data_IF_878377467110
#
_entry.id   IF_878377467110
#
_cell.length_a   1.000
_cell.length_b   1.000
_cell.length_c   1.000
_cell.angle_alpha   90.00
_cell.angle_beta   90.00
_cell.angle_gamma   90.00
#
_symmetry.space_group_name_H-M   'P 1'
#
loop_
_entity.id
_entity.type
_entity.pdbx_description
1 polymer ?
#
# COMPACT_ATOMS: atom_id res chain seq x y z
N UNK A 1 24.87 -9.06 -23.24
CA UNK A 1 23.40 -8.65 -23.05
C UNK A 1 22.92 -7.52 -23.50
N UNK A 2 21.97 -8.04 -24.62
CA UNK A 2 21.48 -6.71 -25.45
C UNK A 2 20.86 -6.05 -24.64
N UNK A 3 20.67 -5.15 -24.44
CA UNK A 3 19.40 -3.89 -23.58
C UNK A 3 18.61 -4.09 -24.40
N UNK A 4 17.13 -4.24 -24.14
CA UNK A 4 15.81 -4.24 -24.49
C UNK A 4 15.33 -2.65 -24.95
N UNK A 5 15.62 -2.22 -26.01
CA UNK A 5 15.38 -0.98 -26.48
C UNK A 5 13.82 -0.32 -25.96
N UNK A 6 13.00 -1.44 -25.36
CA UNK A 6 11.46 -0.93 -25.44
C UNK A 6 11.66 -0.47 -23.50
N UNK A 7 12.75 -0.96 -22.90
CA UNK A 7 12.42 -0.92 -21.46
C UNK A 7 13.06 0.27 -21.28
N UNK A 8 11.78 1.19 -20.42
CA UNK A 8 12.50 3.27 -19.88
C UNK A 8 14.20 2.61 -19.27
N UNK A 9 14.59 3.73 -19.61
CA UNK A 9 15.87 3.89 -19.01
C UNK A 9 15.58 4.65 -17.17
N UNK A 10 14.93 3.79 -16.50
CA UNK A 10 14.57 4.21 -15.23
C UNK A 10 15.98 5.29 -14.75
N UNK A 11 15.54 5.97 -14.32
CA UNK A 11 16.61 7.37 -13.15
C UNK A 11 16.89 8.44 -14.21
N UNK A 12 18.44 9.14 -13.18
CA UNK A 12 19.29 9.94 -13.59
C UNK A 12 20.58 9.81 -13.08
N UNK A 13 21.43 10.58 -14.06
CA UNK A 13 22.82 11.12 -13.66
C UNK A 13 23.04 11.77 -12.44
N UNK A 14 24.40 11.64 -12.20
CA UNK A 14 25.02 13.00 -11.24
C UNK A 14 24.05 14.23 -11.47
N UNK A 15 23.77 14.94 -10.27
CA UNK A 15 23.11 16.39 -10.30
C UNK A 15 24.24 17.37 -10.43
N UNK A 16 24.29 18.19 -11.41
CA UNK A 16 25.40 19.12 -11.36
C UNK A 16 25.12 20.16 -10.37
N UNK A 17 26.96 20.24 -10.35
CA UNK A 17 27.12 21.67 -9.34
C UNK A 17 26.73 23.32 -9.95
N UNK A 18 26.37 23.78 -8.95
CA UNK A 18 26.15 23.96 -7.49
C UNK A 18 25.36 23.02 -6.89
N UNK A 19 25.10 22.23 -6.07
CA UNK A 19 23.69 21.41 -5.54
C UNK A 19 23.61 22.28 -4.80
N UNK A 20 21.69 21.97 -4.47
CA UNK A 20 20.68 22.92 -3.65
C UNK A 20 21.15 22.57 -2.60
N UNK A 21 20.80 23.85 -1.66
CA UNK A 21 21.05 23.89 -0.09
C UNK A 21 19.60 23.38 0.19
N UNK A 22 19.53 21.99 0.36
CA UNK A 22 18.05 21.45 0.91
C UNK A 22 17.81 20.28 1.71
N UNK A 23 17.37 20.29 2.85
CA UNK A 23 17.79 18.79 3.81
C UNK A 23 16.73 17.78 3.16
N UNK A 24 16.46 18.05 2.26
CA UNK A 24 15.35 17.08 1.35
C UNK A 24 16.58 15.96 0.79
N UNK A 25 17.06 16.59 0.15
CA UNK A 25 17.96 16.08 -0.46
C UNK A 25 19.11 15.28 -0.35
N UNK A 26 19.26 14.34 -0.96
CA UNK A 26 20.28 12.72 -0.26
C UNK A 26 21.61 13.30 -0.97
N UNK A 27 22.75 13.49 -0.12
CA UNK A 27 24.12 13.98 -1.11
C UNK A 27 24.73 13.00 -1.72
N UNK A 28 24.47 11.27 -1.57
CA UNK A 28 24.63 10.44 -2.35
C UNK A 28 24.08 10.13 -3.45
N UNK A 29 22.68 10.53 -3.95
CA UNK A 29 22.02 10.24 -4.91
C UNK A 29 22.32 11.61 -5.83
N UNK A 30 22.43 12.95 -5.48
CA UNK A 30 23.44 13.74 -5.86
C UNK A 30 24.40 13.82 -6.63
N UNK A 31 25.03 13.01 -5.88
CA UNK A 31 26.72 12.80 -6.55
C UNK A 31 27.21 11.82 -7.34
N UNK A 32 26.08 10.35 -7.48
CA UNK A 32 25.99 9.14 -8.24
C UNK A 32 24.95 9.30 -9.15
N UNK A 33 24.27 9.84 -9.17
CA UNK A 33 22.87 9.82 -9.69
C UNK A 33 21.65 8.95 -8.93
N UNK A 34 20.62 9.32 -9.42
CA UNK A 34 19.48 8.56 -8.62
C UNK A 34 18.64 7.88 -9.55
N UNK A 35 19.05 6.20 -9.47
CA UNK A 35 18.63 5.23 -10.20
C UNK A 35 17.56 4.19 -9.60
N UNK A 36 16.52 4.95 -9.09
CA UNK A 36 15.00 4.49 -8.42
C UNK A 36 14.27 4.65 -8.87
N UNK A 37 12.99 3.92 -9.04
CA UNK A 37 11.91 4.20 -9.79
C UNK A 37 11.19 4.92 -9.04
N UNK A 38 11.47 6.39 -9.08
CA UNK A 38 10.26 7.85 -8.58
C UNK A 38 9.66 8.68 -9.45
N UNK A 39 9.01 9.47 -8.92
CA UNK A 39 8.50 10.34 -10.01
C UNK A 39 9.73 11.97 -9.89
N UNK A 40 9.66 11.91 -10.84
CA UNK A 40 10.87 13.43 -11.59
C UNK A 40 10.73 14.29 -10.26
N UNK A 41 9.39 14.88 -10.08
CA UNK A 41 9.69 15.63 -8.35
C UNK A 41 10.28 15.24 -7.25
N UNK A 42 10.62 13.81 -7.28
CA UNK A 42 11.30 13.30 -5.99
C UNK A 42 12.91 13.11 -6.26
N UNK A 43 13.21 13.37 -7.64
CA UNK A 43 14.41 13.05 -7.51
C UNK A 43 15.80 13.51 -6.79
N UNK A 44 16.54 12.25 -5.87
CA UNK A 44 17.49 12.71 -5.64
C UNK A 44 17.15 13.35 -3.74
N UNK A 45 15.48 13.02 -3.62
CA UNK A 45 15.18 13.11 -2.30
C UNK A 45 15.51 11.75 -1.41
N UNK A 46 15.73 12.18 -0.39
CA UNK A 46 15.43 11.33 1.08
C UNK A 46 14.26 10.55 0.92
N UNK A 47 14.57 9.42 1.51
CA UNK A 47 13.52 8.37 1.44
C UNK A 47 12.04 8.66 2.47
N UNK A 48 12.71 9.58 3.35
CA UNK A 48 12.16 9.87 4.48
C UNK A 48 11.14 11.64 4.05
N UNK A 49 12.63 12.00 3.24
CA UNK A 49 11.37 13.28 2.57
C UNK A 49 10.46 12.59 1.82
N UNK A 50 10.65 12.00 1.13
CA UNK A 50 9.59 11.54 0.27
C UNK A 50 8.07 11.00 0.73
N UNK A 51 8.62 10.43 1.96
CA UNK A 51 7.29 9.82 2.68
C UNK A 51 7.08 10.80 3.54
N UNK A 52 7.22 11.79 3.83
CA UNK A 52 6.71 13.06 4.84
C UNK A 52 5.95 14.06 3.45
N UNK A 53 6.07 14.40 2.30
CA UNK A 53 5.49 14.99 1.25
C UNK A 53 4.23 14.10 1.06
N UNK A 54 4.11 12.56 1.07
CA UNK A 54 3.67 11.87 0.46
C UNK A 54 2.25 12.18 1.69
N UNK A 55 2.58 12.39 2.91
CA UNK A 55 2.37 12.00 4.28
C UNK A 55 0.92 12.80 3.96
N UNK A 56 1.66 14.40 3.60
CA UNK A 56 0.30 15.51 3.39
C UNK A 56 -0.90 15.53 2.78
N UNK A 57 -0.32 14.72 1.87
CA UNK A 57 -1.69 14.27 0.44
C UNK A 57 -2.33 12.95 0.82
N UNK A 58 -2.07 11.83 1.61
CA UNK A 58 -2.56 10.08 1.93
C UNK A 58 -3.84 10.55 1.57
N UNK A 59 -4.69 9.81 0.43
CA UNK A 59 -6.21 9.30 1.07
C UNK A 59 -6.45 8.94 2.07
N UNK A 60 -7.14 9.01 2.88
CA UNK A 60 -7.85 8.34 4.19
C UNK A 60 -8.76 7.14 3.86
N UNK A 61 -7.82 6.40 3.28
CA UNK A 61 -7.64 4.51 3.13
C UNK A 61 -6.75 3.98 3.25
N UNK A 62 -7.12 2.98 3.95
CA UNK A 62 -6.82 1.83 4.63
C UNK A 62 -6.61 0.38 3.74
N UNK A 63 -5.67 -0.40 3.32
CA UNK A 63 -5.93 -1.93 2.81
C UNK A 63 -5.39 -2.87 3.97
N UNK A 64 -6.20 -3.34 4.55
CA UNK A 64 -5.86 -4.74 5.57
C UNK A 64 -5.73 -6.43 4.47
N UNK A 65 -4.62 -7.17 4.96
CA UNK A 65 -4.46 -8.13 3.94
C UNK A 65 -4.46 -9.47 5.17
N UNK A 66 -5.13 -10.01 5.24
CA UNK A 66 -4.98 -11.18 5.67
C UNK A 66 -3.61 -12.85 5.13
N UNK A 67 -2.72 -12.48 6.10
CA UNK A 67 -1.64 -13.55 5.49
C UNK A 67 -1.32 -14.83 6.28
N UNK A 68 -2.52 -15.86 6.14
CA UNK A 68 -2.41 -16.85 6.61
C UNK A 68 -2.03 -18.40 6.02
N UNK A 69 -2.11 -18.19 4.49
CA UNK A 69 -1.73 -19.04 3.84
C UNK A 69 -0.71 -18.71 2.82
N UNK A 70 -1.05 -17.95 1.67
CA UNK A 70 -0.04 -17.72 0.40
C UNK A 70 -0.24 -16.24 0.40
N UNK A 71 1.11 -16.11 0.70
CA UNK A 71 1.23 -13.98 0.16
C UNK A 71 1.68 -14.25 -1.06
N UNK A 72 1.81 -14.40 -2.12
CA UNK A 72 1.95 -13.99 -3.26
C UNK A 72 1.38 -12.70 -4.40
N UNK A 73 0.11 -12.59 -3.36
CA UNK A 73 -0.84 -11.50 -4.04
C UNK A 73 -0.21 -10.15 -3.19
N UNK A 74 0.06 -10.31 -1.62
CA UNK A 74 0.02 -9.39 -1.18
C UNK A 74 0.83 -8.38 -1.76
N UNK A 75 2.22 -8.42 -2.63
CA UNK A 75 2.92 -7.42 -3.20
C UNK A 75 2.35 -6.74 -3.73
N UNK A 76 1.41 -7.14 -4.94
CA UNK A 76 0.83 -6.44 -5.99
C UNK A 76 -0.85 -5.29 -5.07
N UNK A 77 -0.95 -6.03 -4.08
CA UNK A 77 -2.00 -5.34 -3.10
C UNK A 77 -1.66 -4.13 -2.80
N UNK A 78 -0.20 -4.18 -2.44
CA UNK A 78 1.15 -3.05 -2.12
C UNK A 78 1.23 -2.11 -2.68
N UNK A 79 1.42 -2.41 -3.93
CA UNK A 79 1.72 -1.62 -5.44
C UNK A 79 0.55 -0.93 -5.77
N UNK A 80 -0.58 -1.53 -5.66
CA UNK A 80 -1.63 -0.62 -6.08
C UNK A 80 -2.13 0.36 -4.96
N UNK A 81 -2.24 -0.11 -3.67
CA UNK A 81 -2.19 0.76 -2.42
C UNK A 81 -1.09 1.93 -2.64
N UNK A 82 0.22 1.64 -2.80
CA UNK A 82 1.18 2.78 -3.17
C UNK A 82 0.83 3.46 -4.67
N UNK A 83 -0.01 2.88 -5.45
CA UNK A 83 -0.44 3.61 -6.66
C UNK A 83 -1.38 5.14 -5.85
N UNK A 84 -2.50 4.27 -5.08
CA UNK A 84 -3.61 5.28 -4.56
C UNK A 84 -3.57 6.39 -3.36
N UNK A 85 -2.16 6.21 -3.16
CA UNK A 85 -1.19 7.35 -2.14
C UNK A 85 -2.34 6.51 -0.23
N UNK A 86 -2.87 5.51 -0.95
CA UNK A 86 -3.52 4.87 0.57
C UNK A 86 -2.53 5.52 1.98
N UNK A 87 -3.36 5.89 3.05
CA UNK A 87 -2.32 6.12 4.33
C UNK A 87 -2.17 4.95 5.34
N UNK A 88 -2.53 4.33 4.78
CA UNK A 88 -1.79 2.69 5.44
C UNK A 88 -1.86 1.44 4.77
N UNK A 89 -1.02 0.16 4.81
CA UNK A 89 -1.24 -0.77 4.67
C UNK A 89 -1.48 -1.64 5.49
N UNK A 90 -1.75 -2.72 6.08
CA UNK A 90 -2.01 -3.79 7.16
C UNK A 90 -1.52 -4.90 6.98
N UNK A 91 -0.83 -5.62 7.37
CA UNK A 91 -0.85 -7.18 7.09
C UNK A 91 -1.35 -8.21 8.54
N UNK A 92 -2.51 -8.47 8.25
CA UNK A 92 -3.02 -9.41 9.43
C UNK A 92 -2.41 -10.68 9.54
N UNK A 93 -1.84 -11.35 10.55
CA UNK A 93 -1.30 -12.94 10.93
C UNK A 93 0.17 -13.16 10.70
N UNK A 94 0.70 -13.50 9.55
CA UNK A 94 2.18 -13.91 9.26
C UNK A 94 3.49 -12.72 8.91
N UNK A 95 4.22 -12.42 9.51
CA UNK A 95 4.49 -11.37 9.67
C UNK A 95 5.28 -11.72 8.66
N UNK A 96 6.06 -12.09 7.93
CA UNK A 96 6.88 -12.23 6.76
C UNK A 96 5.68 -12.92 5.51
N UNK A 97 6.30 -11.32 4.21
CA UNK A 97 4.86 -11.82 3.41
C UNK A 97 6.14 -11.59 1.92
N UNK A 98 4.99 -12.07 1.14
CA UNK A 98 6.41 -11.78 -0.70
C UNK A 98 6.40 -10.51 -1.32
N UNK A 99 7.64 -9.72 -0.70
CA UNK A 99 7.48 -8.20 -1.02
C UNK A 99 7.95 -7.82 -2.78
N UNK A 100 8.16 -9.29 -3.64
CA UNK A 100 8.73 -9.25 -5.08
C UNK A 100 7.44 -8.05 -5.74
N UNK A 101 6.12 -8.89 -5.19
CA UNK A 101 5.29 -7.88 -6.40
C UNK A 101 4.87 -6.17 -6.02
N UNK A 102 5.43 -5.98 -4.95
CA UNK A 102 5.80 -4.55 -4.40
C UNK A 102 6.46 -3.37 -5.03
N UNK A 103 7.83 -4.21 -5.91
CA UNK A 103 8.39 -3.46 -6.79
C UNK A 103 8.87 -1.85 -5.67
N UNK A 104 9.31 -2.60 -4.58
CA UNK A 104 9.95 -1.93 -3.78
C UNK A 104 9.57 -0.38 -3.18
N UNK A 105 7.74 -0.29 -3.18
CA UNK A 105 6.70 0.36 -2.97
C UNK A 105 6.71 0.48 -1.78
N UNK A 106 6.68 -0.75 -1.50
CA UNK A 106 6.26 -0.71 0.11
C UNK A 106 7.21 0.20 1.22
N UNK A 107 8.79 0.70 0.69
CA UNK A 107 9.57 1.88 1.19
C UNK A 107 8.66 2.98 1.25
N UNK A 108 7.60 3.41 0.61
CA UNK A 108 7.02 4.62 0.49
C UNK A 108 5.64 5.14 1.00
N UNK A 109 5.07 3.39 1.97
CA UNK A 109 4.04 3.62 2.32
C UNK A 109 4.42 3.38 4.03
N UNK A 110 3.32 3.80 5.12
CA UNK A 110 3.48 2.97 6.46
C UNK A 110 2.95 1.71 6.01
N UNK A 111 3.54 0.74 6.67
CA UNK A 111 3.27 -0.80 7.02
C UNK A 111 3.20 -1.38 8.21
N UNK A 112 1.72 -1.67 8.51
CA UNK A 112 1.51 -1.99 9.53
C UNK A 112 1.23 -3.85 9.98
N UNK A 113 1.89 -4.08 10.93
CA UNK A 113 1.59 -5.83 11.42
C UNK A 113 0.61 -5.87 12.47
N UNK A 114 -0.25 -7.12 12.29
CA UNK A 114 -0.91 -7.30 13.54
C UNK A 114 -1.08 -9.13 13.21
N UNK A 115 -0.53 -9.15 15.05
CA UNK A 115 -1.11 -10.66 14.98
C UNK A 115 -2.44 -11.46 14.56
N UNK A 116 -3.42 -10.82 14.97
CA UNK A 116 -4.55 -10.79 14.62
C UNK A 116 -5.74 -10.39 14.35
N UNK A 117 -7.01 -10.16 13.82
CA UNK A 117 -8.17 -9.32 13.84
C UNK A 117 -8.56 -8.50 14.89
N UNK A 118 -8.26 -8.86 16.29
CA UNK A 118 -8.24 -8.12 17.41
C UNK A 118 -7.16 -7.01 17.22
N UNK A 119 -6.09 -6.81 17.23
CA UNK A 119 -5.07 -6.32 17.10
C UNK A 119 -5.23 -5.58 15.56
N UNK A 120 -5.91 -5.62 14.72
CA UNK A 120 -6.37 -5.23 13.55
C UNK A 120 -7.26 -3.83 13.83
N UNK A 121 -8.43 -4.52 14.46
CA UNK A 121 -9.54 -3.49 15.22
C UNK A 121 -9.32 -2.51 15.95
N UNK A 122 -8.13 -2.68 16.65
CA UNK A 122 -8.36 -1.78 17.82
C UNK A 122 -7.79 -0.85 17.16
N UNK A 123 -6.22 -0.90 16.24
CA UNK A 123 -5.80 0.10 15.33
C UNK A 123 -7.03 0.83 14.74
N UNK A 124 -7.60 0.37 14.17
CA UNK A 124 -8.57 0.92 13.60
C UNK A 124 -9.59 2.18 14.00
N UNK A 125 -9.93 1.51 15.50
CA UNK A 125 -11.30 2.40 16.41
C UNK A 125 -10.40 3.68 17.30
N UNK A 126 -9.15 2.73 17.42
CA UNK A 126 -8.03 4.08 18.10
C UNK A 126 -8.10 5.33 16.99
N UNK A 127 -8.20 5.05 15.75
CA UNK A 127 -8.16 6.11 14.98
C UNK A 127 -9.27 7.04 13.71
N UNK A 128 -10.20 6.41 14.44
CA UNK A 128 -11.47 6.71 14.21
C UNK A 128 -11.49 6.14 12.55
N UNK A 129 -10.61 4.78 11.61
CA UNK A 129 -10.59 4.38 10.73
C UNK A 129 -12.41 3.18 10.57
N UNK A 130 -13.11 3.06 9.75
CA UNK A 130 -13.95 2.36 9.43
C UNK A 130 -13.45 1.34 8.71
N UNK A 131 -13.67 -0.17 9.44
CA UNK A 131 -13.31 -1.30 8.88
C UNK A 131 -14.64 -1.45 7.35
N UNK A 132 -14.16 -1.68 6.46
CA UNK A 132 -14.97 -2.68 5.49
C UNK A 132 -14.58 -3.77 4.90
N UNK A 133 -15.41 -4.89 4.47
CA UNK A 133 -14.94 -6.15 4.53
C UNK A 133 -15.19 -6.35 2.92
N UNK A 134 -14.18 -7.13 1.93
CA UNK A 134 -14.02 -6.71 0.88
C UNK A 134 -14.40 -8.56 0.04
N UNK A 135 -15.66 -8.84 0.05
CA UNK A 135 -16.13 -10.64 -0.05
C UNK A 135 -17.57 -10.47 -0.46
N UNK A 136 -17.43 -11.95 -1.45
CA UNK A 136 -18.76 -12.34 -1.93
C UNK A 136 -19.52 -12.78 -1.04
N UNK A 137 -19.51 -13.05 0.37
CA UNK A 137 -20.19 -13.87 1.16
C UNK A 137 -21.69 -13.41 1.49
N UNK A 138 -22.20 -14.36 1.96
CA UNK A 138 -24.00 -13.89 2.11
C UNK A 138 -24.04 -12.46 2.94
N UNK A 139 -24.71 -11.74 2.01
CA UNK A 139 -25.28 -10.22 2.93
C UNK A 139 -24.34 -9.01 2.74
N UNK A 140 -23.09 -9.24 1.68
CA UNK A 140 -22.28 -8.40 0.67
C UNK A 140 -23.46 -8.03 -0.02
N UNK A 141 -22.93 -6.38 -0.37
CA UNK A 141 -23.86 -5.31 -1.51
C UNK A 141 -22.55 -5.10 -2.26
N UNK A 142 -23.06 -4.23 -3.34
CA UNK A 142 -22.67 -3.93 -5.05
C UNK A 142 -21.51 -3.12 -4.17
N UNK A 143 -20.03 -3.10 -4.43
CA UNK A 143 -19.14 -2.02 -4.40
C UNK A 143 -19.27 -0.87 -4.74
N UNK A 144 -19.74 -1.16 -6.46
CA UNK A 144 -19.64 0.14 -7.47
C UNK A 144 -20.83 0.75 -6.99
N UNK A 145 -21.85 0.60 -6.09
CA UNK A 145 -22.99 1.67 -5.75
C UNK A 145 -23.24 1.98 -4.59
N UNK A 146 -22.03 1.75 -3.60
CA UNK A 146 -21.32 2.07 -2.36
C UNK A 146 -20.96 2.77 -2.33
N UNK A 147 -21.74 3.71 -0.66
CA UNK A 147 -20.96 5.15 -0.26
C UNK A 147 -20.11 4.35 0.51
N UNK A 148 -19.08 4.60 0.80
CA UNK A 148 -18.03 4.19 1.79
C UNK A 148 -17.72 5.19 2.75
N UNK A 149 -17.34 5.04 4.13
CA UNK A 149 -17.19 6.01 4.88
C UNK A 149 -15.72 6.70 4.41
N UNK A 150 -15.46 8.08 4.43
CA UNK A 150 -14.27 8.63 4.61
C UNK A 150 -13.49 8.23 4.71
N UNK A 151 -13.08 8.25 6.38
CA UNK A 151 -12.24 7.03 6.80
C UNK A 151 -12.17 5.56 7.06
N UNK A 152 -12.09 5.20 5.36
CA UNK A 152 -12.16 3.70 5.32
C UNK A 152 -10.93 2.70 5.52
N UNK A 153 -10.97 1.24 5.99
CA UNK A 153 -9.89 0.42 6.19
C UNK A 153 -10.51 -0.85 4.97
N UNK A 154 -10.46 -0.83 3.92
CA UNK A 154 -10.61 -2.39 2.86
C UNK A 154 -10.37 -3.12 3.43
N UNK A 155 -10.91 -4.54 4.08
CA UNK A 155 -9.98 -5.57 4.48
C UNK A 155 -10.70 -6.76 3.49
N UNK A 156 -9.30 -7.28 3.25
CA UNK A 156 -9.17 -8.22 1.99
C UNK A 156 -8.72 -9.69 2.67
N UNK A 157 -9.61 -10.99 2.67
CA UNK A 157 -9.37 -12.29 3.03
C UNK A 157 -8.01 -12.98 1.92
N UNK A 158 -8.11 -14.24 2.14
CA UNK A 158 -7.07 -14.96 1.79
C UNK A 158 -7.57 -15.18 0.38
N UNK A 159 -6.67 -16.06 -0.58
CA UNK A 159 -7.49 -16.65 -1.45
C UNK A 159 -8.28 -17.86 -0.96
N UNK A 160 -8.99 -17.90 -1.29
CA UNK A 160 -9.53 -19.27 -0.80
C UNK A 160 -11.48 -19.37 -0.07
N UNK A 161 -11.03 -19.00 1.37
CA UNK A 161 -11.93 -19.32 2.18
C UNK A 161 -12.55 -17.55 2.25
N UNK A 162 -11.90 -16.28 1.96
CA UNK A 162 -12.75 -15.41 2.03
C UNK A 162 -12.13 -14.93 3.46
N UNK A 163 -12.91 -13.89 3.77
CA UNK A 163 -12.20 -13.58 5.21
C UNK A 163 -12.87 -14.54 6.23
N UNK A 164 -12.36 -14.42 7.11
CA UNK A 164 -12.24 -15.28 8.50
C UNK A 164 -13.57 -14.61 9.44
N UNK A 165 -14.73 -15.46 9.86
CA UNK A 165 -15.55 -15.01 10.51
C UNK A 165 -15.22 -13.82 11.85
N UNK A 166 -14.15 -14.16 12.20
CA UNK A 166 -13.67 -12.85 13.04
C UNK A 166 -13.46 -11.30 12.54
N UNK A 167 -12.98 -11.67 11.21
CA UNK A 167 -13.01 -10.33 10.24
C UNK A 167 -14.68 -9.94 9.42
N UNK A 168 -15.17 -10.63 9.62
CA UNK A 168 -16.75 -10.32 9.14
C UNK A 168 -17.31 -9.96 10.19
N UNK A 169 -17.22 -10.15 11.52
CA UNK A 169 -17.60 -9.71 12.69
C UNK A 169 -17.10 -8.40 12.90
N UNK A 170 -15.58 -8.07 12.71
CA UNK A 170 -15.53 -6.29 13.14
C UNK A 170 -15.24 -5.64 12.10
N UNK A 171 -15.74 -6.02 10.87
CA UNK A 171 -16.08 -5.05 9.92
C UNK A 171 -17.72 -4.71 9.70
N UNK A 172 -17.49 -3.33 9.76
CA UNK A 172 -18.97 -2.47 9.91
C UNK A 172 -20.60 -3.31 8.81
N UNK A 173 -19.71 -3.39 7.60
CA UNK A 173 -20.33 -3.98 6.18
C UNK A 173 -19.32 -4.51 5.66
N UNK A 174 -20.17 -5.64 4.79
CA UNK A 174 -19.49 -6.51 3.32
C UNK A 174 -19.66 -6.02 2.25
N UNK A 175 -18.65 -5.20 1.16
CA UNK A 175 -19.02 -5.36 0.08
C UNK A 175 -18.07 -6.37 -1.26
N UNK A 176 -18.95 -6.25 -2.07
CA UNK A 176 -18.50 -7.40 -3.37
C UNK A 176 -18.26 -6.39 -4.19
N UNK A 177 -17.33 -6.64 -5.57
CA UNK A 177 -17.25 -6.57 -6.39
C UNK A 177 -18.54 -7.34 -7.32
N UNK A 178 -19.10 -6.89 -8.35
CA UNK A 178 -20.38 -7.35 -9.07
C UNK A 178 -19.33 -8.33 -9.97
N UNK A 179 -19.72 -9.60 -9.82
CA UNK A 179 -19.21 -10.47 -11.22
C UNK A 179 -20.20 -11.29 -12.18
N UNK A 180 -19.83 -11.38 -13.38
CA UNK A 180 -20.60 -11.74 -14.64
C UNK A 180 -20.15 -12.67 -15.04
N UNK A 181 -19.43 -13.61 -14.68
CA UNK A 181 -18.51 -14.63 -15.13
C UNK A 181 -17.30 -14.73 -14.31
#
# INVERSE_FOLDING_TARGET
>A
MTSDPTAPTVGVGPHPEPWPDDERYDPELLRDGDRRNVLDEYRYWKLEAIVADLDERRAPLHVAIQNWEHDFNIGSMVRTANAFNVAAVHIVGKRRWNRRGAMVTDRYLHVHHHDDEASLFAHLAERGVTAVGIDNLPGSVPLETTELPRATCLVFGSEGPGLTDAMVAGCERLVAITQYG
#
